data_IF_752613335711
#
_entry.id   IF_752613335711
#
_cell.length_a   1.000
_cell.length_b   1.000
_cell.length_c   1.000
_cell.angle_alpha   90.00
_cell.angle_beta   90.00
_cell.angle_gamma   90.00
#
_symmetry.space_group_name_H-M   'P 1'
#
loop_
_entity.id
_entity.type
_entity.pdbx_description
1 polymer ?
#
# COMPACT_ATOMS: atom_id res chain seq x y z
N UNK A 1 4.95 -28.44 3.72
CA UNK A 1 5.57 -26.95 4.85
C UNK A 1 5.62 -25.72 4.45
N UNK A 2 6.36 -25.22 3.15
CA UNK A 2 6.98 -24.64 2.67
C UNK A 2 5.38 -23.29 2.56
N UNK A 3 4.14 -23.92 2.10
CA UNK A 3 3.08 -23.34 2.01
C UNK A 3 2.61 -22.40 3.59
N UNK A 4 3.18 -23.48 4.95
CA UNK A 4 2.27 -22.95 5.82
C UNK A 4 3.97 -21.74 6.80
N UNK A 5 4.94 -21.20 5.73
CA UNK A 5 6.14 -20.26 5.90
C UNK A 5 5.36 -19.50 5.09
N UNK A 6 4.78 -19.58 3.98
CA UNK A 6 4.60 -18.42 3.06
C UNK A 6 3.11 -17.72 4.01
N UNK A 7 1.85 -18.53 4.46
CA UNK A 7 0.94 -18.18 5.48
C UNK A 7 1.28 -16.85 6.44
N UNK A 8 2.42 -17.78 7.20
CA UNK A 8 3.10 -16.55 8.42
C UNK A 8 3.73 -15.52 7.97
N UNK A 9 3.71 -15.46 6.55
CA UNK A 9 4.91 -14.44 5.99
C UNK A 9 3.78 -13.49 5.96
N UNK A 10 2.77 -13.74 5.20
CA UNK A 10 1.57 -13.05 5.05
C UNK A 10 0.78 -12.14 6.22
N UNK A 11 0.76 -13.29 7.35
CA UNK A 11 0.29 -13.11 8.79
C UNK A 11 1.09 -12.28 9.68
N UNK A 12 2.20 -12.43 9.42
CA UNK A 12 3.35 -11.28 9.86
C UNK A 12 3.50 -9.54 9.51
N UNK A 13 2.91 -10.00 7.76
CA UNK A 13 2.83 -8.77 7.21
C UNK A 13 1.68 -7.71 7.07
N UNK A 14 0.80 -8.12 7.52
CA UNK A 14 -0.76 -7.52 8.01
C UNK A 14 -0.95 -7.15 9.58
N UNK A 15 -0.18 -8.35 10.34
CA UNK A 15 0.24 -7.86 11.51
C UNK A 15 0.91 -6.12 11.75
N UNK A 16 2.10 -6.17 11.14
CA UNK A 16 3.00 -5.11 11.10
C UNK A 16 2.69 -3.89 10.29
N UNK A 17 1.38 -3.85 9.41
CA UNK A 17 1.21 -3.14 8.35
C UNK A 17 1.21 -1.69 9.05
N UNK A 18 0.58 -1.36 10.46
CA UNK A 18 0.89 -0.47 10.68
C UNK A 18 2.70 0.49 10.80
N UNK A 19 3.38 -0.62 11.01
CA UNK A 19 5.27 0.09 10.32
C UNK A 19 5.72 -0.54 8.74
N UNK A 20 5.06 -1.56 8.29
CA UNK A 20 5.31 -1.63 6.78
C UNK A 20 4.38 -0.29 5.90
N UNK A 21 3.56 0.01 6.09
CA UNK A 21 2.96 1.11 5.58
C UNK A 21 3.15 2.21 5.60
N UNK A 22 3.82 2.79 4.92
CA UNK A 22 3.83 4.19 4.22
C UNK A 22 2.36 5.55 4.89
N UNK A 23 1.27 4.65 4.43
CA UNK A 23 -0.13 5.41 4.72
C UNK A 23 -0.90 4.82 5.83
N UNK A 24 -1.63 5.30 5.95
CA UNK A 24 -2.48 4.88 7.07
C UNK A 24 -4.07 4.52 6.39
N UNK A 25 -4.51 3.46 5.78
CA UNK A 25 -5.55 3.05 5.01
C UNK A 25 -6.75 3.14 5.86
N UNK A 26 -7.14 3.70 7.03
CA UNK A 26 -8.13 3.68 8.22
C UNK A 26 -8.34 5.26 7.99
N UNK A 27 -7.17 6.52 7.69
CA UNK A 27 -7.42 7.61 8.12
C UNK A 27 -7.94 7.99 6.17
N UNK A 28 -9.28 8.10 6.48
CA UNK A 28 -9.51 8.55 4.95
C UNK A 28 -9.80 10.45 4.68
N UNK A 29 -8.78 10.92 5.46
CA UNK A 29 -9.00 12.40 5.80
C UNK A 29 -7.42 12.56 4.83
N UNK A 30 -6.45 11.59 4.57
CA UNK A 30 -4.96 11.10 4.34
C UNK A 30 -5.24 11.27 2.65
N UNK A 31 -6.00 10.87 2.38
CA UNK A 31 -6.51 10.71 0.63
C UNK A 31 -6.78 11.79 -0.13
N UNK A 32 -5.85 12.39 -1.65
CA UNK A 32 -6.13 13.42 -1.97
C UNK A 32 -6.69 12.70 -3.66
N UNK A 33 -7.69 12.88 -4.19
CA UNK A 33 -8.08 12.58 -5.55
C UNK A 33 -7.56 13.26 -6.83
N UNK A 34 -6.87 14.22 -5.89
CA UNK A 34 -5.27 14.42 -7.20
C UNK A 34 -4.62 13.97 -7.81
N UNK A 35 -4.28 12.96 -6.04
CA UNK A 35 -3.10 11.78 -6.70
C UNK A 35 -3.77 10.22 -7.09
N UNK A 36 -4.96 10.14 -7.35
CA UNK A 36 -5.68 9.54 -7.89
C UNK A 36 -5.23 8.73 -9.60
N UNK A 37 -5.14 7.52 -9.26
CA UNK A 37 -4.34 6.85 -10.48
C UNK A 37 -2.89 6.71 -10.84
N UNK A 38 -1.91 7.19 -9.88
CA UNK A 38 -0.67 7.58 -10.32
C UNK A 38 0.00 6.32 -10.54
N UNK A 39 0.93 6.17 -11.51
CA UNK A 39 1.35 4.77 -11.74
C UNK A 39 2.42 4.55 -10.62
N UNK A 40 2.88 3.71 -10.66
CA UNK A 40 4.07 3.10 -9.43
C UNK A 40 5.06 3.96 -9.62
N UNK A 41 6.12 3.84 -8.47
CA UNK A 41 6.78 4.98 -8.05
C UNK A 41 8.52 5.21 -9.12
N UNK A 42 8.38 3.29 -9.86
CA UNK A 42 9.40 2.83 -11.09
C UNK A 42 8.91 3.67 -12.22
N UNK A 43 7.78 4.09 -12.58
CA UNK A 43 7.47 4.89 -14.31
C UNK A 43 7.61 6.21 -14.08
N UNK A 44 7.56 6.52 -15.60
CA UNK A 44 7.45 7.53 -15.66
C UNK A 44 5.62 8.80 -15.41
N UNK A 45 6.21 9.46 -14.52
CA UNK A 45 4.74 10.25 -13.89
C UNK A 45 4.51 9.75 -13.02
N UNK A 46 5.41 8.68 -12.15
CA UNK A 46 4.87 7.90 -10.70
C UNK A 46 5.45 9.27 -9.88
N UNK A 47 5.15 9.05 -8.40
CA UNK A 47 5.58 9.56 -7.37
C UNK A 47 6.56 8.32 -6.23
N UNK A 48 7.48 9.04 -5.58
CA UNK A 48 8.13 8.19 -4.68
C UNK A 48 7.09 7.86 -3.33
N UNK A 49 6.05 8.68 -2.89
CA UNK A 49 5.19 8.30 -2.24
C UNK A 49 4.29 6.76 -2.27
N UNK A 50 3.96 6.66 -3.19
CA UNK A 50 3.51 5.53 -3.61
C UNK A 50 3.92 4.64 -4.44
N UNK A 51 5.26 3.78 -3.56
CA UNK A 51 5.86 2.70 -4.30
C UNK A 51 5.26 1.62 -5.71
N UNK A 52 3.89 1.21 -5.41
CA UNK A 52 2.87 0.65 -6.28
C UNK A 52 1.90 1.39 -6.86
N UNK A 53 2.01 3.09 -6.76
CA UNK A 53 1.24 3.39 -7.18
C UNK A 53 -0.19 3.84 -6.26
N UNK A 54 -1.05 4.56 -6.93
CA UNK A 54 -2.30 4.85 -6.02
C UNK A 54 -3.94 4.43 -6.85
N UNK A 55 -5.15 3.97 -5.91
CA UNK A 55 -6.21 3.42 -6.51
C UNK A 55 -7.27 4.87 -7.20
N UNK A 56 -8.22 4.68 -7.51
CA UNK A 56 -9.04 5.61 -7.91
C UNK A 56 -9.47 6.96 -7.10
N UNK A 57 -9.42 6.31 -5.83
CA UNK A 57 -9.15 7.59 -5.01
C UNK A 57 -8.26 8.22 -4.18
N UNK A 58 -7.11 7.86 -4.57
CA UNK A 58 -5.37 8.11 -4.52
C UNK A 58 -4.90 7.66 -3.30
N UNK A 59 -5.42 6.49 -3.05
CA UNK A 59 -5.26 5.24 -1.78
C UNK A 59 -3.98 4.74 -2.14
N UNK A 60 -2.92 5.22 -1.50
CA UNK A 60 -1.33 4.17 -1.56
C UNK A 60 -2.09 2.28 -2.34
N UNK A 61 -1.71 1.96 -2.65
CA UNK A 61 -2.39 0.58 -3.41
C UNK A 61 -1.16 -0.43 -2.25
N UNK A 62 0.03 -0.13 -1.81
CA UNK A 62 1.31 -1.02 -1.29
C UNK A 62 0.09 -0.89 0.32
N UNK A 63 0.02 -0.22 1.27
CA UNK A 63 -0.38 0.50 2.26
C UNK A 63 -2.13 -0.12 2.02
N UNK A 64 -2.85 -0.49 0.89
CA UNK A 64 -3.95 -1.02 0.77
C UNK A 64 -3.95 -2.81 1.06
N UNK A 65 -2.83 -3.23 0.22
CA UNK A 65 -2.35 -4.59 0.28
C UNK A 65 -2.47 -5.64 2.36
N UNK A 66 -1.27 -4.48 2.67
CA UNK A 66 -0.71 -4.54 4.22
C UNK A 66 -2.09 -4.82 5.19
N UNK A 67 -2.80 -3.64 4.87
CA UNK A 67 -3.75 -3.59 5.76
C UNK A 67 -5.41 -4.48 5.31
N UNK A 68 -5.20 -5.08 4.33
CA UNK A 68 -6.32 -5.67 3.65
C UNK A 68 -7.43 -5.01 3.19
#
# INVERSE_FOLDING_TARGET
MFSFAVFVVFVLAALLAPWLAPHNVYDQTSFDLMDAELPPSWLEGGEERFWLGTDNQGRDIWSTILYG
#
